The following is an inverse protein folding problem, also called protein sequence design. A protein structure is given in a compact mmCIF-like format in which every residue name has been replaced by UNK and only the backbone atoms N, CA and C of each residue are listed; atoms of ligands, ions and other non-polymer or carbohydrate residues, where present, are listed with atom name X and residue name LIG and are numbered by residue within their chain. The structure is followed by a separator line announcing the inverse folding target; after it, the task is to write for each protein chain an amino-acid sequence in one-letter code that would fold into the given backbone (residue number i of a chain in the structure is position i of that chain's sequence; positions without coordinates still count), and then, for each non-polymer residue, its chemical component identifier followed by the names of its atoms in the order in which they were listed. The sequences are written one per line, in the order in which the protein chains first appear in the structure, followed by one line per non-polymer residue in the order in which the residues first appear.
data_IF_739018783146
#
_entry.id   IF_739018783146
#
_cell.length_a   1.000
_cell.length_b   1.000
_cell.length_c   1.000
_cell.angle_alpha   90.00
_cell.angle_beta   90.00
_cell.angle_gamma   90.00
#
_symmetry.space_group_name_H-M   'P 1'
#
loop_
_entity.id
_entity.type
_entity.pdbx_description
1 polymer ?
#
# COMPACT_ATOMS: atom_id res chain seq x y z
N UNK A 1 37.29 36.65 -14.81
CA UNK A 1 37.05 35.76 -15.44
C UNK A 1 36.01 34.63 -14.49
N UNK A 2 34.65 34.30 -14.81
CA UNK A 2 33.77 33.76 -14.15
C UNK A 2 34.21 32.08 -14.58
N UNK A 3 34.45 30.95 -13.82
CA UNK A 3 34.50 29.78 -13.81
C UNK A 3 33.18 28.64 -13.45
N UNK A 4 32.83 28.52 -14.57
CA UNK A 4 31.46 27.34 -14.28
C UNK A 4 32.33 25.95 -13.38
N UNK A 5 31.57 25.11 -12.99
CA UNK A 5 32.60 23.54 -12.48
C UNK A 5 30.73 22.94 -12.28
N UNK A 6 30.77 21.48 -13.25
CA UNK A 6 29.82 20.78 -13.71
C UNK A 6 30.20 19.89 -12.39
N UNK A 7 28.72 20.10 -11.57
CA UNK A 7 29.02 19.03 -10.53
C UNK A 7 28.06 18.03 -11.12
N UNK A 8 28.17 16.60 -11.17
CA UNK A 8 27.09 15.44 -11.89
C UNK A 8 26.96 14.78 -10.43
N UNK A 9 25.11 14.63 -9.82
CA UNK A 9 25.02 14.31 -9.16
C UNK A 9 23.90 12.84 -9.71
N UNK A 10 25.09 11.86 -9.47
CA UNK A 10 24.24 10.63 -9.88
C UNK A 10 23.48 10.62 -9.21
N UNK A 11 21.77 10.65 -9.37
CA UNK A 11 21.16 9.92 -8.58
C UNK A 11 21.10 8.70 -8.40
N UNK A 12 20.80 7.85 -6.92
CA UNK A 12 20.62 6.56 -6.85
C UNK A 12 19.17 6.13 -6.69
N UNK A 13 18.69 5.35 -6.87
CA UNK A 13 16.71 4.46 -7.38
C UNK A 13 17.18 4.50 -5.64
N UNK A 14 16.19 5.24 -4.89
CA UNK A 14 15.78 5.14 -3.33
C UNK A 14 14.90 4.07 -3.75
N UNK A 15 14.33 3.88 -2.70
CA UNK A 15 12.99 2.38 -2.96
C UNK A 15 11.69 3.95 -1.65
N UNK A 16 10.65 2.92 -2.01
CA UNK A 16 9.25 3.48 -2.09
C UNK A 16 9.37 3.62 -0.23
N UNK A 17 8.69 4.83 0.24
CA UNK A 17 8.30 5.19 1.62
C UNK A 17 6.90 4.82 2.17
N UNK A 18 6.52 3.74 3.38
CA UNK A 18 5.28 3.66 3.53
C UNK A 18 5.39 4.25 5.09
N UNK A 19 4.31 5.39 5.61
CA UNK A 19 4.33 5.72 6.77
C UNK A 19 2.37 5.42 7.08
N UNK A 20 2.55 4.65 8.28
CA UNK A 20 1.37 4.71 8.65
C UNK A 20 0.63 5.42 9.87
N UNK A 21 -0.77 5.71 10.34
CA UNK A 21 -1.37 5.92 10.88
C UNK A 21 -0.93 6.14 12.72
N UNK A 22 -0.30 4.64 12.20
CA UNK A 22 -0.67 3.48 13.77
C UNK A 22 -1.46 3.88 15.01
N UNK A 23 -2.71 3.94 14.33
CA UNK A 23 -3.81 3.89 15.28
C UNK A 23 -4.29 2.39 15.55
N UNK A 24 -5.09 1.84 16.47
CA UNK A 24 -5.41 0.60 16.49
C UNK A 24 -6.65 0.52 16.14
N UNK A 25 -6.75 -0.55 14.83
CA UNK A 25 -8.04 -0.69 14.44
C UNK A 25 -8.73 -0.83 15.49
N UNK A 26 -10.05 -0.59 15.50
CA UNK A 26 -11.32 -1.26 16.80
C UNK A 26 -12.44 -2.11 15.37
N UNK A 27 -12.22 -3.39 15.62
CA UNK A 27 -13.12 -3.63 14.99
C UNK A 27 -13.89 -4.64 16.04
N UNK A 28 -15.59 -4.81 15.68
CA UNK A 28 -16.38 -5.09 16.29
C UNK A 28 -17.38 -6.26 15.42
N UNK A 29 -17.12 -7.23 15.99
CA UNK A 29 -18.03 -8.64 15.19
C UNK A 29 -19.23 -8.49 15.85
N UNK A 30 -20.49 -7.89 14.86
CA UNK A 30 -22.01 -8.30 15.09
C UNK A 30 -22.62 -7.47 14.97
N UNK A 31 -21.82 -6.04 14.17
CA UNK A 31 -23.30 -4.46 13.46
C UNK A 31 -23.13 -4.75 12.55
N UNK A 32 -22.34 -5.49 11.44
CA UNK A 32 -22.82 -5.81 9.94
C UNK A 32 -21.35 -6.55 9.23
N UNK A 33 -21.82 -6.81 7.87
CA UNK A 33 -20.42 -7.39 7.34
C UNK A 33 -19.65 -6.26 6.57
N UNK A 34 -19.47 -5.13 6.93
CA UNK A 34 -19.21 -4.23 7.13
C UNK A 34 -17.12 -4.04 7.22
N UNK A 35 -16.88 -4.29 6.17
CA UNK A 35 -15.39 -4.46 5.66
C UNK A 35 -15.08 -3.10 6.27
N UNK A 36 -13.68 -3.23 7.02
CA UNK A 36 -13.63 -2.15 7.62
C UNK A 36 -11.61 -1.60 7.34
N UNK A 37 -11.64 0.04 6.88
CA UNK A 37 -10.65 0.28 6.55
C UNK A 37 -9.60 0.34 7.12
N UNK A 38 -8.43 -0.46 6.72
CA UNK A 38 -6.83 -0.63 7.66
C UNK A 38 -6.04 0.58 8.33
N UNK A 39 -6.15 1.24 7.11
CA UNK A 39 -5.54 2.88 7.14
C UNK A 39 -5.77 4.21 5.90
N UNK A 40 -6.97 4.64 6.78
CA UNK A 40 -7.33 5.58 5.63
C UNK A 40 -6.23 7.07 5.73
N UNK A 41 -5.28 6.83 6.42
CA UNK A 41 -4.20 8.23 6.74
C UNK A 41 -2.49 8.14 6.16
N UNK A 42 -2.36 6.48 5.56
CA UNK A 42 -1.44 5.97 4.97
C UNK A 42 -0.48 6.77 4.02
N UNK A 43 0.28 7.16 4.22
CA UNK A 43 1.22 8.00 3.23
C UNK A 43 2.13 7.31 2.66
N UNK A 44 2.16 7.39 1.16
CA UNK A 44 3.07 6.58 0.60
C UNK A 44 3.66 7.58 -0.83
N UNK A 45 5.33 7.18 -0.45
CA UNK A 45 6.15 8.58 -1.11
C UNK A 45 7.30 7.42 -2.20
N UNK A 46 7.67 7.69 -2.87
CA UNK A 46 8.99 8.15 -3.91
C UNK A 46 9.37 9.04 -4.04
N UNK A 47 11.22 9.11 -4.04
CA UNK A 47 11.36 10.66 -4.32
C UNK A 47 12.14 10.75 -6.03
N UNK A 48 12.00 9.45 -6.27
CA UNK A 48 12.63 9.45 -7.92
C UNK A 48 11.57 8.64 -8.71
N UNK A 49 11.08 7.98 -8.09
CA UNK A 49 9.74 6.81 -9.43
C UNK A 49 8.76 7.63 -9.08
N UNK A 50 8.02 7.93 -9.96
CA UNK A 50 6.39 8.60 -10.27
C UNK A 50 5.45 7.31 -10.22
N UNK A 51 5.96 6.52 -10.47
CA UNK A 51 5.01 4.58 -10.27
C UNK A 51 5.69 3.58 -10.13
N UNK A 52 4.43 2.84 -9.41
CA UNK A 52 4.65 1.57 -8.79
C UNK A 52 4.34 0.95 -9.61
N UNK A 53 5.13 -0.64 -8.87
CA UNK A 53 4.68 -1.99 -9.96
C UNK A 53 3.83 -3.15 -8.97
N UNK A 54 4.11 -2.80 -7.72
CA UNK A 54 3.20 -3.76 -7.15
C UNK A 54 3.31 -3.21 -5.58
N UNK A 55 2.39 -3.93 -4.20
CA UNK A 55 2.22 -3.33 -2.99
C UNK A 55 1.64 -4.92 -2.57
N UNK A 56 2.11 -5.32 -1.13
CA UNK A 56 1.69 -6.72 -0.45
C UNK A 56 1.34 -6.09 0.91
N UNK A 57 -0.23 -6.11 0.79
CA UNK A 57 -0.49 -6.02 2.64
C UNK A 57 -0.44 -7.93 3.06
N UNK A 58 0.00 -8.18 4.35
CA UNK A 58 -0.16 -9.05 4.94
C UNK A 58 -0.72 -9.20 6.31
N UNK A 59 -1.55 -10.01 6.50
CA UNK A 59 -2.33 -10.34 8.29
C UNK A 59 -1.16 -11.20 8.72
N UNK A 60 0.34 -10.58 9.74
CA UNK A 60 0.86 -11.11 10.32
C UNK A 60 1.11 -11.77 11.48
N UNK A 61 -0.18 -11.50 11.94
CA UNK A 61 -0.38 -12.11 13.30
C UNK A 61 -1.64 -12.43 13.68
N UNK A 62 -2.30 -13.79 14.41
CA UNK A 62 -3.54 -13.94 14.87
C UNK A 62 -4.61 -14.52 13.21
N UNK A 63 -3.99 -14.94 12.39
CA UNK A 63 -4.44 -15.24 11.14
C UNK A 63 -4.86 -16.13 11.27
N UNK A 64 -6.33 -16.67 11.13
CA UNK A 64 -7.36 -17.59 10.50
C UNK A 64 -7.88 -17.56 9.42
N UNK A 65 -7.80 -18.53 8.58
CA UNK A 65 -7.95 -18.49 7.47
C UNK A 65 -9.30 -18.79 7.00
N UNK A 66 -10.25 -19.24 7.86
CA UNK A 66 -11.87 -19.80 7.72
C UNK A 66 -12.42 -18.16 8.54
N UNK A 67 -11.86 -17.58 8.68
CA UNK A 67 -12.45 -16.16 9.36
C UNK A 67 -11.92 -14.96 8.97
N UNK A 68 -10.57 -14.69 8.71
CA UNK A 68 -9.93 -13.62 7.97
C UNK A 68 -9.38 -13.38 6.70
N UNK A 69 -9.92 -11.97 6.41
CA UNK A 69 -10.01 -11.40 4.58
C UNK A 69 -9.53 -10.36 4.69
N UNK A 70 -8.30 -10.22 3.37
CA UNK A 70 -8.54 -8.58 2.92
C UNK A 70 -8.91 -8.21 1.68
N UNK A 71 -9.85 -6.96 1.52
CA UNK A 71 -10.50 -6.68 0.22
C UNK A 71 -9.51 -5.60 0.15
N UNK A 72 -10.12 -4.84 -1.17
CA UNK A 72 -9.90 -3.86 -1.57
C UNK A 72 -10.63 -2.89 -2.90
N UNK A 73 -10.17 -1.44 -2.92
CA UNK A 73 -11.38 -1.58 -3.97
C UNK A 73 -10.27 -1.29 -5.23
N UNK A 74 -10.59 -1.59 -6.49
CA UNK A 74 -9.77 -1.25 -7.83
C UNK A 74 -9.59 0.28 -7.86
N UNK A 75 -8.37 0.50 -7.85
CA UNK A 75 -7.55 2.09 -8.49
C UNK A 75 -6.82 1.79 -9.90
N UNK A 76 -7.14 2.09 -10.71
CA UNK A 76 -6.55 2.89 -11.63
C UNK A 76 -6.24 1.82 -12.65
N UNK A 77 -4.94 1.00 -12.96
CA UNK A 77 -4.49 -0.13 -13.79
C UNK A 77 -4.32 -1.24 -12.81
N UNK A 78 -4.50 -1.21 -11.50
CA UNK A 78 -4.03 -1.65 -10.22
C UNK A 78 -4.77 -2.81 -9.77
N UNK A 79 -4.63 -4.25 -10.27
CA UNK A 79 -5.34 -5.15 -9.80
C UNK A 79 -4.96 -5.63 -8.17
N UNK A 80 -5.96 -6.94 -7.76
CA UNK A 80 -5.36 -7.14 -6.27
C UNK A 80 -5.79 -8.82 -6.32
N UNK A 81 -4.82 -9.93 -5.79
CA UNK A 81 -5.14 -10.79 -5.58
C UNK A 81 -4.76 -11.37 -3.85
N UNK A 82 -5.71 -12.28 -3.70
CA UNK A 82 -6.01 -12.20 -2.05
C UNK A 82 -5.97 -13.87 -1.83
N UNK A 83 -4.72 -14.20 -1.26
CA UNK A 83 -4.15 -15.23 -0.81
C UNK A 83 -5.16 -15.70 0.58
N UNK A 84 -5.97 -16.22 0.27
CA UNK A 84 -6.68 -16.89 2.46
C UNK A 84 -6.58 -18.15 2.84
N UNK A 85 -5.40 -18.57 2.18
CA UNK A 85 -4.36 -19.21 2.81
C UNK A 85 -3.32 -18.82 3.59
N UNK A 86 -2.97 -17.36 2.96
CA UNK A 86 -1.66 -16.80 4.05
C UNK A 86 -1.54 -15.62 4.53
N UNK A 87 -3.48 -15.03 4.29
CA UNK A 87 -3.54 -13.51 4.60
C UNK A 87 -3.04 -12.50 3.51
N UNK A 88 -2.55 -12.89 2.39
CA UNK A 88 -1.62 -12.08 1.67
C UNK A 88 -2.67 -11.69 0.89
N UNK A 89 -2.72 -10.12 0.78
CA UNK A 89 -3.57 -9.27 -0.47
C UNK A 89 -2.30 -8.82 -1.49
N UNK A 90 -2.02 -9.32 -2.26
CA UNK A 90 -1.16 -8.67 -3.74
C UNK A 90 -1.39 -7.60 -4.62
N UNK A 91 -1.20 -6.78 -4.65
CA UNK A 91 -1.70 -5.54 -5.76
C UNK A 91 -0.45 -5.26 -6.82
N UNK A 92 -0.58 -5.11 -8.06
CA UNK A 92 -0.13 -5.71 -9.16
C UNK A 92 -0.47 -4.51 -10.43
N UNK A 93 0.32 -4.08 -10.95
CA UNK A 93 0.02 -3.29 -12.41
C UNK A 93 0.96 -1.99 -11.98
N UNK A 94 1.29 -1.45 -13.33
CA UNK A 94 2.13 -0.31 -13.42
C UNK A 94 1.19 0.76 -13.24
N UNK A 95 1.13 1.94 -12.05
CA UNK A 95 0.28 3.34 -11.59
C UNK A 95 1.47 4.05 -10.78
N UNK A 96 0.39 5.30 -10.92
CA UNK A 96 0.82 6.13 -10.49
C UNK A 96 0.89 6.38 -8.52
N UNK A 97 2.10 6.70 -8.09
CA UNK A 97 2.52 6.71 -6.47
C UNK A 97 0.87 7.12 -5.90
N UNK A 98 0.73 8.29 -6.36
CA UNK A 98 -1.21 8.41 -5.54
C UNK A 98 -2.19 7.82 -5.73
N UNK A 99 -2.68 6.47 -7.39
CA UNK A 99 -3.49 5.46 -7.36
C UNK A 99 -3.21 4.28 -6.07
N UNK A 100 -1.28 4.41 -6.03
CA UNK A 100 -1.05 3.08 -5.13
C UNK A 100 -1.50 3.39 -3.42
N UNK A 101 -1.15 4.78 -2.97
CA UNK A 101 -1.54 5.18 -1.98
C UNK A 101 -3.28 5.33 -1.94
N UNK A 102 -4.06 5.40 -2.77
CA UNK A 102 -5.59 5.28 -2.89
C UNK A 102 -5.76 3.78 -3.02
N UNK A 103 -5.03 2.85 -3.25
CA UNK A 103 -5.71 1.87 -3.20
C UNK A 103 -5.07 0.81 -2.00
N UNK A 104 -4.09 1.22 -1.50
CA UNK A 104 -3.57 0.47 -0.01
C UNK A 104 -5.05 1.49 0.79
N UNK A 105 -5.33 2.28 0.86
CA UNK A 105 -5.92 3.36 1.90
C UNK A 105 -7.66 2.61 1.58
N UNK A 106 -7.69 1.78 0.72
CA UNK A 106 -8.86 1.22 0.34
C UNK A 106 -9.14 -0.09 0.71
N UNK A 107 -7.81 -0.45 0.93
CA UNK A 107 -7.87 -1.93 2.18
C UNK A 107 -8.64 -1.95 3.53
N UNK A 108 -9.78 -2.96 3.48
CA UNK A 108 -9.99 -3.09 4.40
C UNK A 108 -10.27 -4.82 5.21
N UNK A 109 -10.53 -5.09 6.02
CA UNK A 109 -10.22 -5.99 6.84
C UNK A 109 -11.82 -6.57 7.57
#
# INVERSE_FOLDING_TARGET
ATATRTVEVSGVNDAPEVSVTESVLEYSVGDGDEWVAIDTGLVLSDVDDENMTGATVEITGGFESAEDGLAFTDVGAITGDYDGARGILTLSGADTVANYQAALRSVTY
#
